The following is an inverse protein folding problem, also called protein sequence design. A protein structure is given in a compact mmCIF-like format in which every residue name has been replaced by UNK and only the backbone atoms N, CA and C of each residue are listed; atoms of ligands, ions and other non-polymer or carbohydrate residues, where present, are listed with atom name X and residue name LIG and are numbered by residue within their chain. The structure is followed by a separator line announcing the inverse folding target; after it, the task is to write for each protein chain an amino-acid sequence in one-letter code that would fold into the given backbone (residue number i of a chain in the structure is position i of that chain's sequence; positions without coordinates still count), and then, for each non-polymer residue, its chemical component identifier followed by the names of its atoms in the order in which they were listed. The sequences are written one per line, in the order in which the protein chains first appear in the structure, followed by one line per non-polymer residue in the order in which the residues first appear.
data_IF_410794541375
#
_entry.id   IF_410794541375
#
_cell.length_a   1.000
_cell.length_b   1.000
_cell.length_c   1.000
_cell.angle_alpha   90.00
_cell.angle_beta   90.00
_cell.angle_gamma   90.00
#
_symmetry.space_group_name_H-M   'P 1'
#
loop_
_entity.id
_entity.type
_entity.pdbx_description
1 polymer ?
#
# COMPACT_ATOMS: atom_id res chain seq x y z
N UNK A 1 -40.24 26.30 -26.65
CA UNK A 1 -38.90 26.45 -26.55
C UNK A 1 -38.15 26.31 -25.38
N UNK A 2 -39.32 26.29 -24.01
CA UNK A 2 -38.61 27.19 -22.38
C UNK A 2 -38.50 25.76 -21.87
N UNK A 3 -39.15 24.69 -22.30
CA UNK A 3 -39.42 23.63 -20.67
C UNK A 3 -38.21 22.10 -20.91
N UNK A 4 -37.20 22.79 -22.13
CA UNK A 4 -36.59 21.74 -22.16
C UNK A 4 -35.15 22.00 -21.54
N UNK A 5 -34.96 23.17 -21.25
CA UNK A 5 -33.46 23.40 -20.12
C UNK A 5 -33.60 22.91 -18.92
N UNK A 6 -35.01 22.53 -17.81
CA UNK A 6 -35.08 22.40 -16.60
C UNK A 6 -35.00 20.64 -16.73
N UNK A 7 -34.49 19.85 -17.46
CA UNK A 7 -34.46 18.25 -17.61
C UNK A 7 -33.00 18.24 -17.68
N UNK A 8 -32.42 19.13 -18.00
CA UNK A 8 -30.39 19.02 -18.49
C UNK A 8 -29.96 19.73 -17.04
N UNK A 9 -30.54 20.28 -16.39
CA UNK A 9 -29.96 20.70 -15.16
C UNK A 9 -30.25 20.12 -13.86
N UNK A 10 -30.94 19.04 -13.73
CA UNK A 10 -31.41 17.79 -12.64
C UNK A 10 -31.05 16.46 -12.83
N UNK A 11 -30.17 16.13 -14.19
CA UNK A 11 -29.22 15.19 -14.29
C UNK A 11 -27.34 15.67 -14.11
N UNK A 12 -27.49 16.68 -13.61
CA UNK A 12 -25.85 16.69 -12.80
C UNK A 12 -26.13 15.99 -11.48
N UNK A 13 -26.27 14.91 -11.77
CA UNK A 13 -26.38 13.59 -10.73
C UNK A 13 -24.76 13.64 -10.49
N UNK A 14 -25.28 14.13 -8.53
CA UNK A 14 -24.02 13.85 -7.78
C UNK A 14 -23.34 12.34 -7.88
N UNK A 15 -22.97 12.61 -8.70
CA UNK A 15 -21.73 11.15 -8.89
C UNK A 15 -20.44 11.53 -7.42
N UNK A 16 -20.92 11.78 -6.48
CA UNK A 16 -20.48 12.03 -5.03
C UNK A 16 -19.46 10.49 -5.29
N UNK A 17 -18.07 10.75 -6.25
CA UNK A 17 -17.49 9.76 -5.88
C UNK A 17 -17.45 8.95 -4.74
N UNK A 18 -17.50 7.69 -4.71
CA UNK A 18 -17.84 7.03 -3.60
C UNK A 18 -16.53 7.02 -2.86
N UNK A 19 -16.42 6.97 -1.85
CA UNK A 19 -15.54 7.28 -0.64
C UNK A 19 -14.52 5.69 -1.28
N UNK A 20 -13.24 5.31 -1.57
CA UNK A 20 -12.42 4.48 -1.63
C UNK A 20 -11.85 3.77 0.08
N UNK A 21 -12.43 2.98 0.95
CA UNK A 21 -12.10 2.46 1.89
C UNK A 21 -10.72 1.80 1.79
N UNK A 22 -9.73 1.99 2.54
CA UNK A 22 -8.67 1.29 2.09
C UNK A 22 -7.71 0.51 3.26
N UNK A 23 -6.90 -0.41 3.66
CA UNK A 23 -6.53 -0.99 5.03
C UNK A 23 -5.17 -1.97 4.09
N UNK A 24 -4.36 -1.04 5.21
CA UNK A 24 -2.90 -1.58 4.76
C UNK A 24 -2.57 -3.07 5.80
N UNK A 25 -2.54 -4.66 5.36
CA UNK A 25 -2.62 -5.47 5.98
C UNK A 25 -1.34 -6.10 5.46
N UNK A 26 -0.30 -5.57 5.60
CA UNK A 26 1.30 -6.40 5.11
C UNK A 26 1.32 -7.53 5.44
N UNK A 27 0.96 -8.08 6.08
CA UNK A 27 1.08 -9.52 6.49
C UNK A 27 0.39 -10.38 6.02
N UNK A 28 -0.68 -10.06 4.97
CA UNK A 28 -1.86 -10.81 4.45
C UNK A 28 -1.40 -12.13 4.20
N UNK A 29 -0.33 -12.29 3.98
CA UNK A 29 0.11 -13.37 3.26
C UNK A 29 0.88 -14.57 4.27
N UNK A 30 0.75 -14.53 5.50
CA UNK A 30 1.06 -14.98 6.60
C UNK A 30 -0.23 -16.16 6.44
N UNK A 31 0.04 -17.52 6.43
CA UNK A 31 -0.73 -18.51 6.97
C UNK A 31 -1.63 -18.51 7.88
N UNK A 32 -1.19 -17.73 9.16
CA UNK A 32 -1.68 -17.70 10.24
C UNK A 32 -2.58 -16.77 10.40
N UNK A 33 -2.24 -15.86 9.57
CA UNK A 33 -3.26 -14.55 9.59
C UNK A 33 -4.65 -14.38 9.64
N UNK A 34 -5.08 -13.70 10.39
CA UNK A 34 -6.89 -13.94 11.07
C UNK A 34 -7.42 -13.50 9.74
N UNK A 35 -7.79 -13.94 8.50
CA UNK A 35 -8.17 -13.47 7.41
C UNK A 35 -10.00 -13.06 7.71
N UNK A 36 -10.70 -13.77 8.07
CA UNK A 36 -11.91 -13.84 7.91
C UNK A 36 -11.99 -12.50 9.11
N UNK A 37 -11.20 -12.46 10.63
CA UNK A 37 -11.74 -11.49 10.63
C UNK A 37 -11.18 -10.23 10.25
N UNK A 38 -10.23 -10.01 9.92
CA UNK A 38 -9.35 -8.78 8.54
C UNK A 38 -10.27 -8.35 7.67
N UNK A 39 -10.73 -9.30 7.13
CA UNK A 39 -11.80 -8.81 5.84
C UNK A 39 -13.22 -8.40 6.17
N UNK A 40 -13.61 -8.66 7.15
CA UNK A 40 -15.15 -8.06 7.93
C UNK A 40 -15.18 -6.33 7.92
N UNK A 41 -13.82 -5.73 7.67
CA UNK A 41 -13.59 -4.11 8.24
C UNK A 41 -14.64 -3.64 6.92
N UNK A 42 -14.48 -4.76 5.62
CA UNK A 42 -14.92 -4.05 4.41
C UNK A 42 -16.33 -4.65 4.29
N UNK A 43 -17.48 -5.19 5.03
CA UNK A 43 -18.38 -5.24 5.10
C UNK A 43 -19.26 -3.95 4.91
N UNK A 44 -20.02 -3.98 4.12
CA UNK A 44 -20.92 -2.69 3.80
C UNK A 44 -20.12 -1.98 2.71
N UNK A 45 -18.75 -1.78 2.86
CA UNK A 45 -17.93 -0.79 1.92
C UNK A 45 -17.98 -0.99 0.65
N UNK A 46 -18.55 0.16 0.16
CA UNK A 46 -18.97 -0.18 -1.02
C UNK A 46 -17.50 -0.43 -2.39
N UNK A 47 -15.99 0.23 -1.84
CA UNK A 47 -14.89 0.31 -2.70
C UNK A 47 -13.96 0.06 -1.96
N UNK A 48 -13.33 -0.87 -1.73
CA UNK A 48 -12.71 -1.45 -0.29
C UNK A 48 -11.15 -1.12 -1.49
N UNK A 49 -10.27 -1.35 -0.50
CA UNK A 49 -9.21 -1.60 -1.00
C UNK A 49 -8.07 -2.28 -0.03
N UNK A 50 -7.15 -2.59 -0.50
CA UNK A 50 -6.26 -3.63 0.45
C UNK A 50 -4.94 -2.86 -0.44
N UNK A 51 -4.20 -3.11 0.67
CA UNK A 51 -2.36 -2.88 1.11
C UNK A 51 -1.54 -3.53 1.51
N UNK A 52 -0.69 -4.52 0.62
CA UNK A 52 0.67 -5.15 1.28
C UNK A 52 1.63 -5.79 0.49
N UNK A 53 2.85 -6.22 1.21
CA UNK A 53 3.78 -6.03 1.30
C UNK A 53 4.20 -8.10 0.43
N UNK A 54 4.42 -8.08 -0.61
CA UNK A 54 5.02 -9.33 -1.30
C UNK A 54 6.04 -10.13 -0.76
N UNK A 55 5.56 -10.95 -0.43
CA UNK A 55 6.52 -12.33 -0.09
C UNK A 55 7.23 -12.14 1.41
N UNK A 56 7.03 -11.13 2.25
CA UNK A 56 7.76 -10.75 3.13
C UNK A 56 7.64 -11.33 4.67
N UNK A 57 6.19 -11.74 4.44
CA UNK A 57 5.61 -12.59 5.80
C UNK A 57 5.07 -13.76 5.27
N UNK A 58 5.44 -13.85 4.15
CA UNK A 58 5.29 -15.28 4.16
C UNK A 58 4.65 -15.27 2.29
N UNK A 59 4.49 -16.77 1.70
CA UNK A 59 3.60 -17.03 0.38
C UNK A 59 2.18 -17.34 0.06
N UNK A 60 1.52 -16.84 1.00
CA UNK A 60 -0.05 -17.75 0.96
C UNK A 60 -0.95 -16.60 0.44
N UNK A 61 -1.59 -16.68 -0.77
CA UNK A 61 -1.70 -15.81 -1.13
C UNK A 61 -3.54 -16.18 -0.78
N UNK A 62 -4.03 -17.02 -0.41
CA UNK A 62 -5.73 -17.34 0.17
C UNK A 62 -6.55 -16.05 0.96
N UNK A 63 -5.85 -15.47 1.80
CA UNK A 63 -6.15 -14.23 2.27
C UNK A 63 -6.60 -13.12 1.11
N UNK A 64 -5.58 -12.63 0.35
CA UNK A 64 -5.79 -11.79 -0.57
C UNK A 64 -7.03 -11.91 -1.70
N UNK A 65 -6.74 -13.68 -2.17
CA UNK A 65 -8.05 -14.06 -3.03
C UNK A 65 -9.40 -13.75 -2.33
N UNK A 66 -9.43 -14.50 -1.13
CA UNK A 66 -10.76 -13.90 -0.39
C UNK A 66 -11.25 -12.27 -0.60
N UNK A 67 -10.56 -11.83 -0.21
CA UNK A 67 -10.26 -10.00 -0.17
C UNK A 67 -11.25 -10.00 -1.85
N UNK A 68 -10.59 -10.47 -2.63
CA UNK A 68 -11.07 -10.19 -4.52
C UNK A 68 -12.13 -10.71 -4.64
N UNK A 69 -12.52 -11.73 -3.65
CA UNK A 69 -13.69 -12.27 -4.16
C UNK A 69 -15.17 -11.91 -3.33
N UNK A 70 -14.58 -10.73 -2.34
CA UNK A 70 -15.83 -9.90 -1.53
C UNK A 70 -16.73 -9.75 -2.48
N UNK A 71 -18.12 -9.69 -2.18
CA UNK A 71 -19.20 -8.99 -3.09
C UNK A 71 -18.87 -7.93 -3.82
N UNK A 72 -18.43 -7.10 -3.66
CA UNK A 72 -18.41 -5.67 -4.01
C UNK A 72 -17.69 -5.24 -5.65
N UNK A 73 -18.61 -4.70 -5.94
CA UNK A 73 -18.40 -4.29 -7.82
C UNK A 73 -16.68 -3.90 -7.96
N UNK A 74 -16.28 -2.97 -7.63
CA UNK A 74 -14.70 -2.52 -7.43
C UNK A 74 -14.21 -2.46 -6.44
N UNK A 75 -12.83 -2.84 -6.42
CA UNK A 75 -11.41 -3.37 -5.30
C UNK A 75 -10.74 -2.65 -6.00
N UNK A 76 -9.74 -1.85 -5.20
CA UNK A 76 -8.52 -1.11 -5.18
C UNK A 76 -7.15 -2.47 -4.76
N UNK A 77 -6.34 -3.28 -5.42
CA UNK A 77 -5.53 -3.42 -4.56
C UNK A 77 -3.91 -3.16 -5.07
N UNK A 78 -3.13 -2.86 -3.77
CA UNK A 78 -2.16 -2.09 -3.54
C UNK A 78 -0.72 -3.44 -3.39
N UNK A 79 0.01 -3.36 -3.93
CA UNK A 79 1.38 -4.36 -3.62
C UNK A 79 2.11 -3.39 -3.21
N UNK A 80 3.25 -3.33 -2.40
CA UNK A 80 4.69 -3.23 -2.06
C UNK A 80 5.12 -4.09 -2.65
N UNK A 81 6.74 -3.83 -3.56
CA UNK A 81 6.97 -4.79 -4.33
C UNK A 81 8.07 -5.69 -3.48
N UNK A 82 9.07 -4.52 -1.97
CA UNK A 82 9.55 -4.72 -1.34
C UNK A 82 9.81 -3.82 -0.18
N UNK A 83 9.98 -4.77 1.03
CA UNK A 83 10.03 -4.17 2.25
C UNK A 83 11.09 -3.22 3.17
N UNK A 84 10.99 -2.05 2.34
CA UNK A 84 12.98 -1.14 2.69
C UNK A 84 12.76 -1.12 4.19
N UNK A 85 11.84 -1.32 4.72
CA UNK A 85 11.68 -0.85 6.37
C UNK A 85 12.45 -1.78 6.99
N UNK A 86 12.57 -3.34 6.81
CA UNK A 86 13.10 -4.38 7.03
C UNK A 86 14.57 -4.16 6.83
N UNK A 87 14.85 -3.55 5.70
CA UNK A 87 16.12 -3.88 4.58
C UNK A 87 16.93 -2.76 5.48
N UNK A 88 16.69 -1.12 6.06
CA UNK A 88 17.03 0.25 6.31
C UNK A 88 17.52 -0.74 8.05
N UNK A 89 16.48 -1.27 8.37
CA UNK A 89 16.67 -1.92 10.07
C UNK A 89 17.65 -2.99 9.77
N UNK A 90 18.11 -4.08 8.72
CA UNK A 90 18.68 -5.11 8.38
C UNK A 90 17.94 -6.32 9.19
N UNK A 91 16.47 -6.70 9.33
CA UNK A 91 15.74 -7.40 10.02
C UNK A 91 14.72 -8.35 8.47
N UNK A 92 15.04 -7.99 7.60
CA UNK A 92 14.69 -8.76 6.42
C UNK A 92 14.56 -10.28 6.87
N UNK A 93 13.41 -10.85 6.69
CA UNK A 93 13.05 -11.93 6.83
C UNK A 93 13.12 -12.93 5.38
N UNK A 94 13.59 -14.08 5.05
CA UNK A 94 13.18 -15.23 4.57
C UNK A 94 12.45 -15.21 3.55
N UNK A 95 11.85 -14.72 2.00
CA UNK A 95 11.14 -14.56 1.32
C UNK A 95 11.19 -13.19 0.96
N UNK A 96 12.04 -12.11 1.59
CA UNK A 96 12.00 -10.70 0.86
C UNK A 96 12.68 -10.88 -0.04
N UNK A 97 13.14 -9.56 -1.07
CA UNK A 97 13.50 -9.69 -2.46
C UNK A 97 15.05 -8.99 -2.25
N UNK A 98 16.06 -10.07 -2.14
CA UNK A 98 17.62 -9.60 -1.68
C UNK A 98 17.53 -9.55 -0.37
N UNK A 99 17.27 -10.55 0.45
CA UNK A 99 16.86 -10.14 1.90
C UNK A 99 18.18 -9.41 2.27
N UNK A 100 19.27 -10.31 2.09
CA UNK A 100 20.23 -10.11 3.15
C UNK A 100 21.28 -8.61 2.55
N UNK A 101 20.45 -8.25 1.74
CA UNK A 101 21.11 -6.66 1.09
C UNK A 101 21.02 -5.25 1.62
N UNK A 102 22.10 -4.67 2.44
CA UNK A 102 21.23 -3.55 3.07
C UNK A 102 21.47 -2.49 1.92
N UNK A 103 20.84 -1.27 2.33
CA UNK A 103 19.94 -0.16 1.38
C UNK A 103 21.38 -0.09 -0.07
N UNK A 104 22.33 0.53 0.88
CA UNK A 104 23.67 0.96 0.25
C UNK A 104 23.67 0.36 -1.15
N UNK A 105 24.18 -1.21 -0.71
CA UNK A 105 24.16 -2.01 -1.57
C UNK A 105 23.39 -2.47 -2.72
N UNK A 106 22.23 -2.27 -2.85
CA UNK A 106 21.14 -2.32 -3.31
C UNK A 106 21.00 -1.01 -4.21
N UNK A 107 21.59 -0.02 -3.50
CA UNK A 107 21.25 1.35 -4.61
C UNK A 107 22.69 1.30 -5.49
N UNK A 108 24.19 0.77 -4.91
CA UNK A 108 24.64 0.82 -5.58
C UNK A 108 24.85 -0.09 -7.20
N UNK A 109 24.29 -1.19 -6.56
CA UNK A 109 23.89 -2.85 -7.74
C UNK A 109 23.24 -2.64 -8.75
N UNK A 110 21.68 -1.41 -8.04
CA UNK A 110 20.76 -0.81 -9.30
C UNK A 110 21.24 -0.53 -10.00
N UNK A 111 22.04 1.05 -9.21
CA UNK A 111 22.73 2.18 -9.97
C UNK A 111 23.71 1.24 -11.14
N UNK A 112 24.21 0.40 -10.85
CA UNK A 112 25.48 -0.38 -11.48
C UNK A 112 24.67 -1.19 -12.54
N UNK A 113 23.09 -1.48 -12.40
CA UNK A 113 22.08 -2.07 -13.23
C UNK A 113 23.19 -3.70 -13.24
N UNK A 114 23.50 -4.73 -11.91
CA UNK A 114 23.72 -5.77 -11.92
C UNK A 114 22.86 -6.27 -12.59
N UNK A 115 22.86 -7.35 -13.46
CA UNK A 115 22.32 -8.50 -13.61
C UNK A 115 21.65 -9.59 -12.64
N UNK A 116 22.67 -9.76 -11.84
CA UNK A 116 21.66 -10.82 -10.57
C UNK A 116 20.70 -9.82 -9.98
N UNK A 117 20.72 -8.56 -9.64
CA UNK A 117 19.85 -8.11 -8.90
C UNK A 117 18.62 -7.87 -9.31
N UNK A 118 19.03 -7.60 -11.21
CA UNK A 118 17.62 -7.10 -11.98
C UNK A 118 16.85 -8.44 -12.71
N UNK A 119 17.44 -9.66 -12.37
CA UNK A 119 17.24 -10.53 -12.55
C UNK A 119 16.12 -11.21 -11.56
N UNK A 120 16.35 -10.96 -10.47
CA UNK A 120 15.87 -11.72 -9.34
C UNK A 120 14.80 -10.22 -8.78
N UNK A 121 14.31 -9.29 -9.57
CA UNK A 121 13.30 -8.32 -9.76
C UNK A 121 12.47 -8.89 -10.25
N UNK A 122 13.28 -9.03 -11.99
CA UNK A 122 12.11 -9.23 -12.95
C UNK A 122 11.41 -10.71 -12.24
N UNK A 123 11.96 -11.78 -11.58
CA UNK A 123 11.23 -13.11 -11.30
C UNK A 123 10.16 -12.80 -10.36
N UNK A 124 10.54 -11.68 -9.23
CA UNK A 124 9.30 -11.58 -8.44
C UNK A 124 8.48 -10.79 -9.23
N UNK A 125 8.67 -9.55 -9.93
CA UNK A 125 7.70 -9.00 -10.96
C UNK A 125 7.12 -10.03 -11.60
N UNK A 126 7.57 -10.92 -12.12
CA UNK A 126 6.64 -11.99 -13.02
C UNK A 126 6.01 -12.50 -12.32
N UNK A 127 5.78 -13.01 -10.85
CA UNK A 127 5.21 -13.79 -9.98
C UNK A 127 4.36 -12.71 -9.75
N UNK A 128 4.02 -11.81 -9.61
CA UNK A 128 2.86 -10.48 -9.19
C UNK A 128 2.15 -10.42 -10.26
N UNK A 129 2.69 -10.14 -11.81
CA UNK A 129 2.27 -10.40 -12.63
C UNK A 129 1.03 -11.62 -13.12
N UNK A 130 1.47 -12.57 -13.25
CA UNK A 130 1.14 -13.69 -12.95
C UNK A 130 -0.26 -14.12 -11.92
N UNK A 131 0.10 -13.95 -10.83
CA UNK A 131 -0.99 -13.86 -9.73
C UNK A 131 -2.34 -12.32 -10.40
N UNK A 132 -1.49 -11.50 -10.53
CA UNK A 132 -2.76 -9.94 -10.95
C UNK A 132 -3.64 -10.73 -12.53
N UNK A 133 -2.73 -10.96 -13.06
CA UNK A 133 -3.70 -11.75 -14.71
C UNK A 133 -4.46 -13.35 -14.14
N UNK A 134 -3.97 -13.67 -13.04
CA UNK A 134 -4.85 -14.79 -12.89
C UNK A 134 -6.49 -14.49 -12.49
N UNK A 135 -6.18 -13.18 -10.99
CA UNK A 135 -7.13 -12.97 -10.36
C UNK A 135 -7.94 -12.23 -11.51
N UNK A 136 -7.97 -11.07 -12.52
CA UNK A 136 -8.66 -10.07 -12.82
C UNK A 136 -9.62 -11.34 -14.17
N UNK A 137 -8.71 -12.61 -14.57
CA UNK A 137 -9.81 -13.52 -15.16
C UNK A 137 -10.97 -13.64 -14.73
N UNK A 138 -10.71 -13.91 -13.27
CA UNK A 138 -11.95 -14.03 -11.96
C UNK A 138 -12.71 -12.77 -11.91
N UNK A 139 -12.29 -11.62 -11.64
CA UNK A 139 -12.84 -10.68 -10.97
C UNK A 139 -11.84 -9.03 -12.24
N UNK A 140 -12.89 -8.80 -12.81
CA UNK A 140 -12.01 -7.73 -13.81
C UNK A 140 -12.62 -6.74 -13.42
N UNK A 141 -13.04 -6.23 -12.19
CA UNK A 141 -13.56 -5.09 -12.08
C UNK A 141 -12.21 -4.42 -10.60
N UNK A 142 -10.86 -4.70 -11.10
CA UNK A 142 -9.70 -4.60 -9.87
C UNK A 142 -8.93 -3.61 -10.33
N UNK A 143 -8.62 -2.69 -9.91
CA UNK A 143 -7.38 -1.55 -9.99
C UNK A 143 -6.63 -1.94 -9.22
N UNK A 144 -5.48 -2.18 -10.06
CA UNK A 144 -3.95 -2.74 -9.58
C UNK A 144 -3.10 -1.75 -9.13
N UNK A 145 -2.38 -1.88 -8.27
CA UNK A 145 -1.35 -0.60 -7.64
C UNK A 145 0.05 -1.16 -7.61
N UNK A 146 1.12 -1.04 -8.16
CA UNK A 146 2.28 -1.22 -7.37
C UNK A 146 3.29 -0.02 -7.24
N UNK A 147 4.24 -0.39 -5.66
CA UNK A 147 4.92 0.40 -5.54
C UNK A 147 6.55 0.03 -5.92
N UNK A 148 7.22 0.70 -5.78
CA UNK A 148 8.84 -0.04 -5.54
C UNK A 148 9.04 -0.55 -4.76
N UNK A 149 8.41 -0.19 -3.49
CA UNK A 149 8.85 -0.70 -2.31
C UNK A 149 7.62 0.36 -1.36
N UNK A 150 7.83 -0.47 0.16
CA UNK A 150 7.08 0.25 1.38
C UNK A 150 8.37 1.31 2.04
N UNK A 151 7.96 1.92 2.14
CA UNK A 151 8.93 3.22 2.44
C UNK A 151 10.71 3.42 1.93
N UNK A 152 10.63 3.33 -0.03
CA UNK A 152 11.60 3.29 -0.42
C UNK A 152 12.56 4.71 0.29
N UNK A 153 13.86 3.96 0.63
CA UNK A 153 15.30 4.87 0.55
C UNK A 153 16.03 4.77 0.12
N UNK A 154 15.65 4.89 -1.55
CA UNK A 154 16.69 4.92 -2.63
C UNK A 154 17.32 6.47 -3.06
N UNK A 155 18.05 6.31 -3.65
CA UNK A 155 18.53 7.54 -4.39
C UNK A 155 18.00 7.99 -5.30
N UNK A 156 17.83 9.54 -5.91
CA UNK A 156 16.58 9.54 -7.01
C UNK A 156 16.82 8.91 -8.28
N UNK A 157 18.32 8.93 -8.88
CA UNK A 157 18.90 7.83 -9.71
C UNK A 157 18.30 6.85 -9.96
N UNK A 158 18.71 5.92 -8.61
CA UNK A 158 18.02 4.16 -8.50
C UNK A 158 16.44 4.23 -8.46
N UNK A 159 15.89 5.04 -7.72
CA UNK A 159 14.69 4.89 -7.45
C UNK A 159 13.62 5.47 -9.06
N UNK A 160 14.55 5.56 -10.66
CA UNK A 160 14.53 6.16 -11.51
C UNK A 160 14.40 4.87 -12.03
N UNK A 161 15.85 4.31 -12.20
CA UNK A 161 16.15 3.26 -12.96
C UNK A 161 14.89 1.74 -12.15
N UNK A 162 14.62 1.97 -11.11
CA UNK A 162 14.01 0.65 -10.63
C UNK A 162 12.00 0.78 -10.87
N UNK A 163 12.06 1.71 -10.92
CA UNK A 163 11.37 2.21 -11.56
C UNK A 163 10.23 2.31 -12.81
N UNK A 164 11.59 2.43 -13.87
CA UNK A 164 11.23 2.36 -15.16
C UNK A 164 11.74 0.63 -15.26
N UNK A 165 12.55 0.02 -14.36
CA UNK A 165 12.55 -1.32 -14.94
C UNK A 165 11.08 -2.64 -14.41
N UNK A 166 10.55 -1.85 -13.16
CA UNK A 166 8.80 -2.60 -13.30
C UNK A 166 7.95 -2.12 -13.87
N UNK A 167 8.37 -1.07 -15.09
CA UNK A 167 7.09 -0.64 -15.89
C UNK A 167 7.73 -1.22 -17.28
N UNK A 168 8.88 -1.46 -17.35
CA UNK A 168 9.13 -2.34 -18.92
C UNK A 168 8.74 -4.02 -18.09
N UNK A 169 8.87 -4.59 -17.67
CA UNK A 169 8.40 -5.70 -16.94
C UNK A 169 6.93 -5.76 -16.98
N UNK A 170 5.91 -4.77 -16.71
CA UNK A 170 4.44 -4.04 -17.05
C UNK A 170 3.98 -4.10 -17.93
N UNK A 171 4.96 -3.49 -19.23
CA UNK A 171 4.27 -3.22 -20.41
C UNK A 171 4.23 -4.87 -21.05
N UNK A 172 4.87 -6.27 -20.37
CA UNK A 172 4.92 -7.31 -20.91
C UNK A 172 3.19 -8.23 -20.69
N UNK A 173 2.54 -7.70 -19.55
CA UNK A 173 1.78 -8.09 -19.68
C UNK A 173 0.15 -7.27 -20.23
N UNK A 174 -0.94 -8.59 -20.43
CA UNK A 174 -1.80 -8.47 -21.16
C UNK A 174 -2.30 -6.91 -20.53
N UNK A 175 -2.56 -6.73 -19.07
CA UNK A 175 -3.38 -5.78 -17.92
C UNK A 175 -2.33 -4.81 -18.26
N UNK A 176 -1.33 -4.30 -18.91
CA UNK A 176 -0.49 -2.98 -18.69
C UNK A 176 -0.99 -1.75 -18.39
N UNK A 177 -2.55 -1.95 -19.08
CA UNK A 177 -3.36 -0.66 -18.60
C UNK A 177 -4.21 -0.85 -17.57
N UNK A 178 -4.77 -1.38 -16.91
CA UNK A 178 -4.71 -1.91 -15.51
C UNK A 178 -3.91 -1.67 -14.81
N UNK A 179 -2.77 -1.65 -14.77
CA UNK A 179 -1.61 -2.22 -13.46
C UNK A 179 -1.07 -0.52 -13.42
N UNK A 180 -0.83 0.17 -12.39
CA UNK A 180 -0.50 1.06 -12.28
C UNK A 180 0.97 1.02 -11.30
N UNK A 181 1.95 1.69 -11.75
CA UNK A 181 3.20 1.63 -10.93
C UNK A 181 3.20 2.86 -10.41
N UNK A 182 3.95 2.84 -8.90
CA UNK A 182 4.03 4.44 -8.28
C UNK A 182 5.42 4.11 -7.75
N UNK A 183 5.77 5.15 -6.96
CA UNK A 183 6.59 5.07 -5.86
C UNK A 183 6.24 5.42 -4.29
N UNK A 184 6.68 4.42 -3.69
CA UNK A 184 6.24 4.88 -1.95
C UNK A 184 7.43 5.65 -0.96
N UNK A 185 7.96 6.85 -1.32
CA UNK A 185 9.22 7.07 -0.69
C UNK A 185 9.49 7.09 1.12
N UNK A 186 10.20 6.97 1.42
CA UNK A 186 10.51 7.48 2.89
C UNK A 186 10.22 9.26 3.24
N UNK A 187 10.93 9.76 2.04
CA UNK A 187 11.56 11.08 2.21
C UNK A 187 10.59 11.66 0.75
N UNK A 188 10.22 12.98 0.67
CA UNK A 188 9.36 13.48 -0.33
C UNK A 188 10.02 13.83 -1.48
N UNK A 189 10.82 13.08 -1.94
CA UNK A 189 11.44 13.05 -3.78
C UNK A 189 10.56 12.06 -4.03
N UNK A 190 9.69 12.51 -4.69
CA UNK A 190 8.57 11.59 -5.94
C UNK A 190 9.30 11.72 -7.17
N UNK A 191 8.88 10.73 -7.86
CA UNK A 191 8.84 10.44 -9.26
C UNK A 191 7.69 11.24 -9.98
N UNK A 192 8.00 12.48 -11.00
CA UNK A 192 6.91 12.82 -11.91
C UNK A 192 5.64 13.06 -11.10
N UNK A 193 5.55 13.39 -9.65
CA UNK A 193 3.66 13.36 -8.94
C UNK A 193 3.79 12.13 -8.77
N UNK A 194 4.37 10.78 -9.19
CA UNK A 194 3.26 9.39 -8.80
C UNK A 194 4.61 9.00 -7.54
N UNK A 195 3.98 9.39 -6.82
CA UNK A 195 3.87 9.00 -5.71
C UNK A 195 2.69 8.89 -4.42
N UNK A 196 2.80 8.37 -3.50
CA UNK A 196 1.79 8.01 -2.57
C UNK A 196 1.51 9.58 -1.88
N UNK A 197 2.29 10.09 -1.74
CA UNK A 197 2.05 11.93 -1.00
C UNK A 197 1.57 12.65 -1.74
N UNK A 198 1.48 12.44 -3.31
CA UNK A 198 1.42 13.31 -4.35
C UNK A 198 0.55 13.15 -5.44
N UNK A 199 -0.54 11.74 -4.65
CA UNK A 199 -1.96 11.15 -5.43
C UNK A 199 -3.06 12.09 -6.13
N UNK A 200 -2.40 13.17 -6.59
CA UNK A 200 -3.50 14.03 -7.44
C UNK A 200 -3.61 13.85 -8.80
N UNK A 201 -2.79 12.59 -9.44
CA UNK A 201 -2.71 11.69 -10.04
C UNK A 201 -3.20 10.38 -10.61
N UNK A 202 -3.47 9.91 -9.12
CA UNK A 202 -4.59 8.63 -8.69
C UNK A 202 -5.99 8.63 -8.88
N UNK A 203 -6.26 9.99 -8.95
CA UNK A 203 -7.64 10.21 -9.10
C UNK A 203 -8.33 10.26 -7.96
N UNK A 204 -8.41 10.71 -6.56
CA UNK A 204 -8.82 11.00 -5.18
C UNK A 204 -8.09 11.13 -4.18
N UNK A 205 -8.89 11.96 -3.10
CA UNK A 205 -9.09 12.14 -1.70
C UNK A 205 -8.54 10.87 -1.24
N UNK A 206 -8.28 10.02 -1.29
CA UNK A 206 -8.33 8.86 -0.65
C UNK A 206 -7.27 8.65 0.35
N UNK A 207 -8.33 8.82 2.03
CA UNK A 207 -7.54 8.62 2.89
C UNK A 207 -6.94 7.35 3.49
N UNK A 208 -6.32 6.68 3.49
CA UNK A 208 -5.82 5.11 3.56
C UNK A 208 -5.60 5.24 5.12
N UNK A 209 -6.14 4.32 5.87
CA UNK A 209 -5.89 4.14 7.11
C UNK A 209 -4.73 3.23 7.47
N UNK A 210 -3.46 3.84 7.78
CA UNK A 210 -2.45 3.96 7.48
C UNK A 210 -2.02 3.31 8.87
N UNK A 211 -1.61 2.19 9.29
CA UNK A 211 -0.97 1.83 10.64
C UNK A 211 1.17 2.04 9.84
N UNK A 212 1.59 3.11 9.88
CA UNK A 212 2.96 3.14 10.09
C UNK A 212 3.69 2.86 11.27
N UNK A 213 4.41 2.05 11.29
CA UNK A 213 5.60 1.91 11.95
C UNK A 213 6.59 0.38 11.59
N UNK A 214 7.14 0.67 11.01
CA UNK A 214 8.11 -0.27 10.37
C UNK A 214 9.29 -0.83 10.92
N UNK A 215 9.09 -1.52 12.25
CA UNK A 215 9.66 -2.00 13.30
C UNK A 215 8.68 -3.59 13.00
N UNK A 216 9.99 -4.78 13.36
CA UNK A 216 9.83 -6.26 13.16
C UNK A 216 8.24 -6.54 13.87
N UNK A 217 7.43 -6.66 13.13
CA UNK A 217 6.06 -7.55 13.07
C UNK A 217 6.45 -8.89 13.90
N UNK A 218 7.31 -8.90 15.14
CA UNK A 218 7.53 -10.50 15.26
C UNK A 218 5.96 -11.11 14.94
N UNK A 219 5.88 -12.67 14.49
CA UNK A 219 4.76 -13.43 14.95
C UNK A 219 3.79 -13.00 15.60
N UNK A 220 4.64 -12.32 16.98
CA UNK A 220 3.90 -12.67 18.20
C UNK A 220 3.38 -11.06 18.65
N UNK A 221 4.05 -10.19 17.76
CA UNK A 221 4.22 -8.59 18.21
C UNK A 221 2.97 -7.97 17.74
N UNK A 222 2.23 -8.32 16.72
CA UNK A 222 0.90 -8.43 16.05
C UNK A 222 -0.28 -7.99 17.31
N UNK A 223 -0.17 -8.77 18.53
CA UNK A 223 -0.87 -8.94 19.90
C UNK A 223 -0.34 -8.73 21.25
N UNK A 224 0.79 -7.90 21.00
CA UNK A 224 1.49 -7.42 22.49
C UNK A 224 1.74 -5.90 22.48
N UNK A 225 1.39 -4.86 22.21
CA UNK A 225 1.20 -3.90 21.73
C UNK A 225 -0.10 -2.90 21.98
N UNK A 226 -0.37 -2.92 23.29
CA UNK A 226 -1.85 -2.20 24.08
C UNK A 226 -1.62 -1.15 23.02
N UNK A 227 -2.87 -1.19 22.74
CA UNK A 227 -4.04 -0.17 22.52
C UNK A 227 -5.09 -0.70 21.79
N UNK A 228 -5.84 -1.44 20.66
CA UNK A 228 -6.69 -2.21 19.90
C UNK A 228 -6.75 -3.47 19.36
N UNK A 229 -7.39 -4.49 20.11
CA UNK A 229 -7.34 -5.51 19.36
C UNK A 229 -8.32 -5.66 17.40
N UNK A 230 -8.02 -6.53 17.06
CA UNK A 230 -8.67 -6.40 15.90
C UNK A 230 -10.38 -6.14 15.88
N UNK A 231 -10.89 -6.39 16.66
CA UNK A 231 -12.38 -6.46 17.31
C UNK A 231 -12.12 -5.07 17.46
N UNK A 232 -11.73 -4.30 18.52
CA UNK A 232 -12.10 -3.08 19.08
C UNK A 232 -11.35 -2.08 17.46
N UNK A 233 -10.77 -1.90 16.67
CA UNK A 233 -10.23 -1.65 15.41
C UNK A 233 -11.35 -1.99 14.75
N UNK A 234 -12.14 -2.58 14.49
CA UNK A 234 -13.40 -3.22 13.43
C UNK A 234 -14.80 -2.38 14.21
N UNK A 235 -14.85 -2.47 15.74
CA UNK A 235 -15.74 -1.58 16.47
C UNK A 235 -15.77 -0.44 16.41
N UNK A 236 -14.77 0.17 16.02
CA UNK A 236 -14.54 1.79 15.79
C UNK A 236 -14.78 2.35 14.74
N UNK A 237 -14.60 1.36 13.36
CA UNK A 237 -14.72 1.69 12.38
C UNK A 237 -16.12 1.28 11.90
N UNK A 238 -16.69 0.63 12.66
CA UNK A 238 -17.85 0.45 12.13
C UNK A 238 -19.01 1.80 13.01
N UNK A 239 -18.27 1.80 14.28
CA UNK A 239 -19.33 2.54 14.31
C UNK A 239 -19.22 4.00 14.16
N UNK A 240 -18.10 4.51 13.15
CA UNK A 240 -17.81 5.64 12.54
C UNK A 240 -18.15 5.85 11.06
N UNK A 241 -18.73 4.74 10.35
CA UNK A 241 -19.15 4.77 9.09
C UNK A 241 -20.53 5.51 9.54
N UNK A 242 -21.12 5.70 10.16
CA UNK A 242 -22.29 7.28 10.36
C UNK A 242 -22.20 7.97 10.12
N UNK A 243 -20.67 8.66 10.29
CA UNK A 243 -20.55 10.07 10.35
C UNK A 243 -19.65 10.56 9.16
N UNK A 244 -19.78 9.87 7.76
CA UNK A 244 -18.70 10.22 7.11
C UNK A 244 -17.41 10.79 6.91
N UNK A 245 -17.00 10.58 7.89
CA UNK A 245 -15.45 10.88 8.57
C UNK A 245 -14.27 9.92 8.40
N UNK A 246 -13.31 10.70 7.98
CA UNK A 246 -12.27 9.43 7.10
C UNK A 246 -10.99 9.27 8.51
N UNK A 247 -9.99 8.38 8.86
CA UNK A 247 -9.10 8.58 9.90
C UNK A 247 -8.02 7.44 9.42
N UNK A 248 -7.08 8.10 10.09
CA UNK A 248 -5.45 7.16 9.78
C UNK A 248 -5.61 7.07 11.49
N UNK A 249 -5.07 5.42 11.78
CA UNK A 249 -4.39 4.90 12.93
C UNK A 249 -3.02 5.20 13.01
N UNK A 250 -2.37 5.99 13.70
CA UNK A 250 -0.77 5.62 13.51
C UNK A 250 -0.88 5.62 15.12
N UNK A 251 0.44 4.58 15.31
CA UNK A 251 1.56 4.89 16.91
C UNK A 251 2.43 3.96 16.13
N UNK A 252 3.68 4.70 17.26
CA UNK A 252 4.66 4.16 16.91
C UNK A 252 5.46 4.72 18.10
N UNK A 253 5.90 4.07 19.47
CA UNK A 253 7.07 4.29 20.10
C UNK A 253 8.45 4.05 19.62
N UNK A 254 8.81 5.28 19.49
CA UNK A 254 11.10 5.18 19.13
C UNK A 254 10.89 5.10 17.30
N UNK A 255 11.14 5.85 16.90
CA UNK A 255 11.89 6.52 15.88
C UNK A 255 13.41 7.19 16.37
N UNK A 256 14.35 5.84 15.80
CA UNK A 256 15.39 6.28 15.88
C UNK A 256 16.27 5.95 14.63
N UNK A 257 17.40 6.32 13.59
CA UNK A 257 18.42 6.12 12.97
C UNK A 257 19.03 5.62 12.98
N UNK A 258 19.43 3.88 12.87
CA UNK A 258 20.34 2.83 13.44
C UNK A 258 21.45 3.51 13.23
N UNK A 259 22.34 4.24 14.15
CA UNK A 259 23.68 4.57 14.32
C UNK A 259 23.61 6.23 15.51
N UNK A 260 22.50 7.21 15.52
CA UNK A 260 21.98 8.05 16.64
C UNK A 260 22.20 7.81 17.75
N UNK A 261 22.78 8.17 18.97
CA UNK A 261 22.00 8.06 20.37
C UNK A 261 21.01 8.40 20.39
N UNK A 262 20.74 7.56 21.49
CA UNK A 262 19.44 7.73 22.24
C UNK A 262 18.32 9.10 22.34
N UNK A 263 19.58 10.10 22.87
CA UNK A 263 19.01 11.29 23.29
C UNK A 263 19.08 11.86 22.38
N UNK A 264 19.51 12.05 20.61
CA UNK A 264 19.11 12.62 19.28
C UNK A 264 17.81 12.33 18.86
N UNK A 265 17.10 11.51 19.23
CA UNK A 265 16.07 10.63 18.66
C UNK A 265 14.73 12.18 18.75
N UNK A 266 14.87 13.01 17.94
CA UNK A 266 14.05 14.35 17.97
C UNK A 266 12.24 12.86 17.52
N UNK A 267 11.55 12.87 18.26
CA UNK A 267 9.94 13.03 18.01
C UNK A 267 9.61 13.57 16.81
N UNK A 268 8.84 12.89 15.89
CA UNK A 268 8.40 13.39 15.03
C UNK A 268 7.63 15.24 15.26
N UNK A 269 8.31 15.81 14.80
CA UNK A 269 7.24 17.21 15.33
C UNK A 269 5.94 16.56 15.15
N UNK A 270 5.10 16.82 15.98
CA UNK A 270 3.26 16.34 16.55
C UNK A 270 2.82 16.88 15.14
N UNK A 271 2.37 16.43 14.39
CA UNK A 271 1.62 17.16 12.52
C UNK A 271 0.64 16.85 13.43
N UNK A 272 -0.24 18.68 14.01
CA UNK A 272 -0.99 18.50 13.92
C UNK A 272 -1.85 18.95 12.91
N UNK A 273 -2.61 17.77 12.19
CA UNK A 273 -3.23 18.05 11.39
C UNK A 273 -4.89 18.74 11.35
N UNK A 274 -4.71 20.28 11.44
CA UNK A 274 -5.93 20.91 11.51
C UNK A 274 -6.91 20.44 10.08
N UNK A 275 -7.66 19.41 10.56
CA UNK A 275 -8.97 19.38 9.80
C UNK A 275 -9.68 20.26 9.90
N UNK A 276 -9.29 21.46 8.73
CA UNK A 276 -10.54 22.41 8.57
C UNK A 276 -11.69 22.21 8.15
N UNK A 277 -13.01 21.55 8.58
CA UNK A 277 -14.34 21.58 8.31
C UNK A 277 -14.32 22.80 7.32
N UNK A 278 -14.39 21.69 5.77
CA UNK A 278 -14.98 22.87 4.63
C UNK A 278 -16.75 22.90 5.06
N UNK A 279 -17.06 23.87 5.57
CA UNK A 279 -18.27 24.11 5.12
C UNK A 279 -19.02 24.50 3.50
#
# INVERSE_FOLDING_TARGET
MKKLYLILLLLASNALAESTVGIGYYSIQNKTFPCDKALKVFDGVKKPALMFLWGTFGDDLSCVEKFIDLPQKRKEVYIHFSNECCRRNRTCKKGELLQDMPVWKLNNLLGKSDKKTKDAIKKRMKKILEFIENQNKKNPNIDWYISTGLEDNYTFAVKKKFFNLLKNEKAKSELKDKIKIYVNPLDGTCINTKCEIHKKDLGRNNHWLYIPDGYCVKPFDACKTNIFTIDELTAKLLAQKKNGNRFFLWWSEQQGRYGEPPSMAKPPRKRTIKITDRQ
#
